data_IF_989109095657
#
_entry.id   IF_989109095657
#
_cell.length_a   1.000
_cell.length_b   1.000
_cell.length_c   1.000
_cell.angle_alpha   90.00
_cell.angle_beta   90.00
_cell.angle_gamma   90.00
#
_symmetry.space_group_name_H-M   'P 1'
#
loop_
_entity.id
_entity.type
_entity.pdbx_description
1 polymer ?
#
# COMPACT_ATOMS: atom_id res chain seq x y z
N UNK A 1 17.72 -6.54 13.99
CA UNK A 1 17.17 -6.14 12.29
C UNK A 1 16.90 -4.78 12.63
N UNK A 2 16.84 -3.73 11.33
CA UNK A 2 17.20 -2.75 11.43
C UNK A 2 15.80 -1.84 10.77
N UNK A 3 15.59 -0.98 11.51
CA UNK A 3 14.06 -0.25 11.17
C UNK A 3 14.25 0.15 9.79
N UNK A 4 13.18 0.01 8.80
CA UNK A 4 12.56 0.99 7.86
C UNK A 4 11.80 2.22 7.37
N UNK A 5 11.60 3.21 7.42
CA UNK A 5 10.87 4.27 7.50
C UNK A 5 9.57 3.63 6.26
N UNK A 6 8.09 3.48 6.35
CA UNK A 6 7.05 2.99 5.82
C UNK A 6 5.97 2.24 6.59
N UNK A 7 5.18 2.12 5.96
CA UNK A 7 3.86 1.62 6.53
C UNK A 7 3.22 0.82 6.27
N UNK A 8 2.81 -0.57 7.10
CA UNK A 8 2.16 -1.53 6.35
C UNK A 8 1.43 -2.08 7.92
N UNK A 9 0.21 -2.22 7.66
CA UNK A 9 -0.68 -2.78 8.68
C UNK A 9 -1.81 -4.10 8.57
N UNK A 10 -2.03 -4.81 9.02
CA UNK A 10 -2.92 -5.84 9.16
C UNK A 10 -3.75 -5.36 10.19
N UNK A 11 -4.87 -5.57 9.35
CA UNK A 11 -6.45 -5.29 9.91
C UNK A 11 -7.15 -6.57 9.94
N UNK A 12 -7.51 -7.18 11.07
CA UNK A 12 -8.40 -8.33 10.68
C UNK A 12 -9.65 -8.11 12.12
N UNK A 13 -10.86 -8.43 11.39
CA UNK A 13 -12.15 -8.36 12.29
C UNK A 13 -12.69 -9.54 12.25
N UNK A 14 -12.04 -10.85 11.89
CA UNK A 14 -12.31 -11.95 11.83
C UNK A 14 -13.39 -12.34 10.51
N UNK A 15 -13.96 -11.43 10.00
CA UNK A 15 -14.76 -11.63 9.01
C UNK A 15 -13.82 -11.31 7.51
N UNK A 16 -12.93 -10.46 7.81
CA UNK A 16 -12.08 -10.07 6.63
C UNK A 16 -10.56 -9.18 6.86
N UNK A 17 -9.73 -10.23 5.79
CA UNK A 17 -8.50 -9.67 6.58
C UNK A 17 -7.59 -8.72 5.62
N UNK A 18 -7.27 -7.67 6.00
CA UNK A 18 -6.69 -6.72 5.25
C UNK A 18 -5.58 -5.80 5.28
N UNK A 19 -4.96 -5.94 4.17
CA UNK A 19 -3.01 -5.38 4.51
C UNK A 19 -3.54 -4.07 4.05
N UNK A 20 -2.88 -2.87 4.68
CA UNK A 20 -2.87 -1.54 4.59
C UNK A 20 -1.75 -1.09 4.47
N UNK A 21 -1.73 -0.77 3.42
CA UNK A 21 -0.06 -0.44 2.87
C UNK A 21 0.88 -1.93 2.96
N UNK A 22 2.04 -1.37 2.18
CA UNK A 22 2.87 -2.92 2.04
C UNK A 22 4.45 -2.18 2.60
N UNK A 23 4.80 -1.32 3.20
CA UNK A 23 5.98 -0.88 3.24
C UNK A 23 6.58 -0.34 1.75
N UNK A 24 8.36 -0.41 2.36
CA UNK A 24 8.81 0.36 1.60
C UNK A 24 9.46 -1.34 0.64
N UNK A 25 9.48 -2.15 1.36
CA UNK A 25 10.31 -3.58 0.58
C UNK A 25 9.28 -4.38 1.00
N UNK A 26 9.91 -5.87 1.34
CA UNK A 26 9.55 -7.02 2.08
C UNK A 26 9.74 -7.64 3.73
N UNK A 27 10.52 -6.41 3.92
CA UNK A 27 9.96 -6.62 5.57
C UNK A 27 8.82 -6.90 6.10
N UNK A 28 7.83 -6.21 5.65
CA UNK A 28 6.26 -6.53 5.85
C UNK A 28 6.13 -8.24 6.22
N UNK A 29 6.96 -9.18 5.44
CA UNK A 29 6.67 -10.85 5.41
C UNK A 29 7.04 -10.94 6.10
N UNK A 30 8.60 -10.78 7.04
CA UNK A 30 9.52 -11.22 7.93
C UNK A 30 8.54 -10.65 9.65
N UNK A 31 8.07 -9.59 9.16
CA UNK A 31 7.21 -8.82 10.25
C UNK A 31 6.33 -10.20 10.92
N UNK A 32 5.83 -10.15 9.54
CA UNK A 32 3.94 -11.28 9.65
C UNK A 32 4.55 -12.50 10.07
N UNK A 33 5.63 -13.42 9.20
CA UNK A 33 6.14 -13.99 10.04
C UNK A 33 6.65 -14.03 11.74
N UNK A 34 6.99 -13.09 11.70
CA UNK A 34 7.80 -13.12 13.74
C UNK A 34 6.78 -13.39 14.23
N UNK A 35 5.72 -12.21 14.07
CA UNK A 35 4.42 -12.50 14.52
C UNK A 35 3.30 -13.71 14.74
N UNK A 36 3.78 -14.52 13.56
CA UNK A 36 3.22 -15.94 13.67
C UNK A 36 1.84 -15.56 13.06
N UNK A 37 1.50 -13.95 12.37
CA UNK A 37 0.46 -13.78 11.18
C UNK A 37 0.75 -14.17 9.69
N UNK A 38 -0.35 -15.06 9.34
CA UNK A 38 0.31 -15.51 7.95
C UNK A 38 -0.78 -14.43 6.97
N UNK A 39 0.01 -14.45 5.81
CA UNK A 39 -0.64 -13.35 5.11
C UNK A 39 -1.19 -13.86 3.45
N UNK A 40 -1.34 -15.41 3.74
CA UNK A 40 -1.72 -15.83 2.62
C UNK A 40 -3.27 -16.11 2.52
N UNK A 41 -4.30 -15.22 3.38
CA UNK A 41 -5.57 -15.84 3.56
C UNK A 41 -6.06 -14.10 3.51
N UNK A 42 -5.33 -13.49 2.86
CA UNK A 42 -6.00 -11.75 3.07
C UNK A 42 -7.43 -11.75 1.98
N UNK A 43 -8.30 -10.59 2.28
CA UNK A 43 -9.47 -10.60 1.54
C UNK A 43 -9.02 -9.16 0.66
N UNK A 44 -7.95 -8.69 0.75
CA UNK A 44 -7.84 -7.14 -0.14
C UNK A 44 -6.47 -6.85 0.88
N UNK A 45 -5.84 -6.24 -0.56
CA UNK A 45 -4.51 -5.11 -0.39
C UNK A 45 -5.04 -4.00 -0.46
N UNK A 46 -4.92 -3.01 0.61
CA UNK A 46 -5.39 -1.63 0.25
C UNK A 46 -4.14 -0.79 -0.07
N UNK A 47 -4.30 -0.16 -1.00
CA UNK A 47 -2.89 1.18 -1.04
C UNK A 47 -3.72 2.64 -0.73
N UNK A 48 -2.73 3.00 0.12
CA UNK A 48 -3.13 4.64 0.36
C UNK A 48 -2.98 5.67 -0.63
N UNK A 49 -1.62 5.26 -0.76
CA UNK A 49 -1.07 6.28 -2.47
C UNK A 49 -0.04 5.91 -2.66
N UNK A 50 0.58 6.20 -3.80
CA UNK A 50 2.05 5.54 -4.26
C UNK A 50 3.48 6.23 -3.87
N UNK A 51 3.52 6.58 -2.54
CA UNK A 51 4.75 6.38 -2.38
C UNK A 51 5.66 5.33 -1.84
N UNK A 52 6.62 5.26 -2.64
CA UNK A 52 7.65 4.32 -2.38
C UNK A 52 7.64 3.22 -0.83
N UNK A 53 7.46 4.08 0.29
CA UNK A 53 7.60 3.74 1.59
C UNK A 53 5.95 3.27 2.07
N UNK A 54 5.27 2.89 1.24
CA UNK A 54 3.57 1.92 1.35
C UNK A 54 3.64 1.24 0.11
N UNK A 55 4.35 1.41 -1.13
CA UNK A 55 3.66 0.44 -1.65
C UNK A 55 5.07 -0.25 -2.52
N UNK A 56 5.88 0.06 -1.63
CA UNK A 56 6.95 -0.14 -1.73
C UNK A 56 7.30 -2.47 -1.56
N UNK A 57 6.60 -3.07 -0.81
CA UNK A 57 6.57 -4.36 -0.67
C UNK A 57 5.65 -5.02 -1.99
N UNK A 58 4.82 -4.33 -2.62
CA UNK A 58 3.33 -4.75 -3.37
C UNK A 58 3.69 -6.22 -4.51
N UNK A 59 5.64 -5.86 -4.88
CA UNK A 59 6.18 -7.16 -6.28
C UNK A 59 6.02 -8.23 -5.00
N UNK A 60 6.15 -8.39 -3.70
CA UNK A 60 6.28 -10.11 -2.80
C UNK A 60 4.73 -10.19 -2.43
N UNK A 61 3.65 -9.82 -3.05
CA UNK A 61 2.44 -10.40 -2.67
C UNK A 61 2.29 -11.65 -3.79
N UNK A 62 1.37 -12.38 -3.30
CA UNK A 62 0.90 -13.59 -3.94
C UNK A 62 0.13 -13.31 -5.86
N UNK A 63 0.49 -13.70 -6.32
CA UNK A 63 -0.13 -13.55 -7.49
C UNK A 63 -1.66 -13.95 -7.28
N UNK A 64 -2.31 -12.74 -8.10
CA UNK A 64 -4.14 -13.03 -7.84
C UNK A 64 -4.05 -12.14 -7.14
N UNK A 65 -3.75 -11.91 -5.89
CA UNK A 65 -3.96 -10.84 -4.63
C UNK A 65 -4.68 -10.06 -5.28
N UNK A 66 -6.27 -9.09 -4.34
CA UNK A 66 -6.79 -8.17 -4.78
C UNK A 66 -6.39 -6.92 -4.28
N UNK A 67 -6.05 -5.78 -5.13
CA UNK A 67 -5.37 -5.02 -4.47
C UNK A 67 -6.40 -3.73 -4.89
N UNK A 68 -6.79 -2.80 -3.96
CA UNK A 68 -7.76 -1.96 -4.15
C UNK A 68 -7.10 -0.26 -3.61
N UNK A 69 -7.21 0.21 -4.44
CA UNK A 69 -6.28 1.15 -4.44
C UNK A 69 -6.95 2.82 -5.17
N UNK A 70 -6.91 4.07 -4.56
CA UNK A 70 -7.69 5.81 -6.18
C UNK A 70 -6.64 4.91 -7.26
N UNK A 71 -7.19 5.72 -8.39
CA UNK A 71 -6.47 5.82 -9.77
C UNK A 71 -5.16 6.44 -9.39
N UNK A 72 -5.55 7.55 -8.57
CA UNK A 72 -4.30 8.52 -8.36
C UNK A 72 -2.99 7.91 -7.65
N UNK A 73 -2.99 6.09 -7.40
CA UNK A 73 -2.15 5.59 -6.93
C UNK A 73 -0.39 5.99 -7.71
N UNK A 74 -1.07 5.80 -9.27
CA UNK A 74 0.07 5.64 -10.14
C UNK A 74 0.57 7.34 -10.32
N UNK A 75 0.17 8.39 -9.91
CA UNK A 75 0.64 9.56 -9.76
C UNK A 75 2.19 9.70 -9.30
N UNK A 76 2.69 10.70 -10.40
CA UNK A 76 4.22 10.53 -9.84
C UNK A 76 4.20 11.80 -9.31
N UNK A 77 4.64 11.94 -7.40
CA UNK A 77 4.62 12.60 -6.27
C UNK A 77 6.12 12.71 -5.60
N UNK A 78 6.30 13.89 -5.33
CA UNK A 78 7.75 14.81 -5.38
C UNK A 78 7.93 14.89 -3.86
N UNK A 79 8.99 15.15 -3.19
CA UNK A 79 9.26 15.75 -1.86
C UNK A 79 9.79 16.82 -2.57
N UNK A 80 9.53 18.49 -2.20
CA UNK A 80 10.18 19.64 -2.54
C UNK A 80 10.40 20.66 -1.36
N UNK A 81 11.19 21.52 -1.62
CA UNK A 81 10.91 22.22 -1.00
C UNK A 81 10.86 23.39 -1.64
N UNK A 82 10.32 24.09 -0.62
CA UNK A 82 9.13 25.55 -0.86
C UNK A 82 10.36 27.18 -0.77
N UNK A 83 10.13 27.65 -1.59
CA UNK A 83 10.61 29.09 -1.24
C UNK A 83 10.20 29.91 -1.80
N UNK A 84 10.08 31.36 -1.89
CA UNK A 84 8.81 32.27 -1.59
C UNK A 84 8.68 32.10 -3.71
N UNK A 85 7.59 31.80 -3.94
CA UNK A 85 6.71 31.62 -5.07
C UNK A 85 7.49 30.57 -5.96
N UNK A 86 7.87 29.38 -5.61
CA UNK A 86 8.36 28.52 -6.47
C UNK A 86 8.44 26.73 -5.20
N UNK A 87 8.00 25.92 -5.66
CA UNK A 87 7.89 24.98 -5.36
C UNK A 87 9.38 23.88 -6.10
N UNK A 88 10.55 23.31 -5.52
CA UNK A 88 11.42 23.16 -6.29
C UNK A 88 11.45 21.76 -5.81
N UNK A 89 11.39 20.60 -6.77
CA UNK A 89 11.32 18.93 -6.66
C UNK A 89 12.66 18.69 -5.97
N UNK A 90 12.83 18.09 -5.43
CA UNK A 90 14.01 17.62 -4.36
C UNK A 90 14.58 16.25 -4.81
N UNK A 91 13.27 15.17 -4.36
CA UNK A 91 13.05 13.51 -4.43
C UNK A 91 11.77 12.98 -5.04
N UNK A 92 12.36 12.18 -5.85
CA UNK A 92 10.91 11.79 -6.74
C UNK A 92 10.62 10.53 -5.23
N UNK A 93 9.38 10.88 -4.91
CA UNK A 93 8.91 9.81 -3.78
C UNK A 93 7.54 8.41 -4.53
N UNK A 94 7.41 8.68 -5.63
CA UNK A 94 6.73 7.44 -6.75
C UNK A 94 7.20 6.79 -6.93
N UNK A 95 7.27 5.49 -6.82
CA UNK A 95 7.55 3.78 -7.24
C UNK A 95 6.49 3.57 -8.46
N UNK A 96 7.21 3.38 -9.63
CA UNK A 96 7.07 2.53 -10.74
C UNK A 96 6.41 1.15 -10.19
N UNK A 97 4.63 1.83 -9.99
CA UNK A 97 4.11 -0.11 -9.87
C UNK A 97 3.65 -0.38 -11.63
N UNK A 98 3.88 -1.86 -11.92
CA UNK A 98 3.70 -2.38 -13.00
C UNK A 98 2.37 -3.64 -12.11
N UNK A 99 1.23 -3.24 -12.49
CA UNK A 99 0.03 -4.22 -11.65
C UNK A 99 -0.05 -4.96 -12.93
N UNK A 100 1.07 -5.97 -13.46
CA UNK A 100 1.09 -6.51 -14.18
C UNK A 100 0.67 -8.56 -13.48
N UNK A 101 -0.69 -8.76 -13.24
CA UNK A 101 -1.38 -10.04 -12.57
C UNK A 101 -1.77 -9.99 -11.39
N UNK A 102 -1.66 -8.56 -11.03
CA UNK A 102 -2.64 -8.34 -9.78
C UNK A 102 -4.11 -8.17 -9.72
N UNK A 103 -4.77 -8.17 -9.35
CA UNK A 103 -6.78 -8.27 -9.79
C UNK A 103 -6.61 -6.46 -9.01
N UNK A 104 -6.53 -5.71 -9.92
CA UNK A 104 -6.69 -4.59 -9.08
C UNK A 104 -8.02 -3.73 -9.52
N UNK A 105 -8.81 -3.31 -7.84
CA UNK A 105 -9.95 -2.14 -8.08
C UNK A 105 -9.38 -0.79 -7.78
N UNK A 106 -9.95 -0.02 -8.95
CA UNK A 106 -9.43 1.54 -8.72
C UNK A 106 -10.99 2.15 -7.70
N UNK A 107 -11.07 2.82 -7.14
CA UNK A 107 -11.87 3.49 -6.28
C UNK A 107 -12.13 4.42 -6.13
N UNK A 108 -12.94 5.89 -5.95
CA UNK A 108 -12.26 7.40 -5.97
C UNK A 108 -13.43 7.61 -4.76
N UNK A 109 -14.08 6.65 -4.15
CA UNK A 109 -15.09 7.06 -2.73
C UNK A 109 -15.24 5.69 -1.98
N UNK A 110 -15.99 6.14 -1.27
CA UNK A 110 -16.74 5.07 -0.52
C UNK A 110 -16.76 3.55 -0.87
N UNK A 111 -15.78 2.63 -0.30
CA UNK A 111 -15.50 1.28 -0.93
C UNK A 111 -15.44 0.40 0.28
N UNK A 112 -16.48 -0.42 0.26
CA UNK A 112 -16.62 -1.59 1.08
C UNK A 112 -15.53 -2.76 1.09
N UNK A 113 -14.86 -3.12 1.63
CA UNK A 113 -13.97 -3.74 1.12
C UNK A 113 -13.98 -5.28 2.24
N UNK A 114 -15.02 -5.35 2.82
CA UNK A 114 -15.47 -6.56 4.29
C UNK A 114 -17.06 -6.12 4.09
N UNK A 115 -18.00 -6.47 5.07
CA UNK A 115 -18.80 -6.07 5.57
C UNK A 115 -18.79 -5.10 6.65
N UNK A 116 -17.60 -4.85 7.01
CA UNK A 116 -17.43 -4.11 7.93
C UNK A 116 -16.26 -3.25 7.71
N UNK A 117 -15.69 -3.09 6.93
CA UNK A 117 -13.98 -2.33 6.54
C UNK A 117 -14.83 -1.38 5.45
N UNK A 118 -14.87 -0.37 5.58
CA UNK A 118 -14.73 1.20 4.56
C UNK A 118 -13.73 1.80 4.24
N UNK A 119 -13.35 1.82 2.77
CA UNK A 119 -12.15 2.81 2.61
C UNK A 119 -12.89 4.08 1.82
N UNK A 120 -12.67 5.18 2.79
CA UNK A 120 -12.73 6.47 2.25
C UNK A 120 -11.91 7.58 2.15
N UNK A 121 -12.13 8.32 1.55
CA UNK A 121 -10.66 9.11 0.98
C UNK A 121 -11.44 10.68 1.37
#
# INVERSE_FOLDING_TARGET
>A
MQPRAGLCILLDDGDSRILFDTGPDETFIRNARLMNEPLSNLSAVVLSHGHYDHIGGVNWLNSGTRIICHPDVVRERYACVRVPGKAIPVKKLTRHLNFTGENVLFSKGPHAVGKTLYLDR
#
